data_IF_204487078725
#
_entry.id   IF_204487078725
#
_cell.length_a   1.000
_cell.length_b   1.000
_cell.length_c   1.000
_cell.angle_alpha   90.00
_cell.angle_beta   90.00
_cell.angle_gamma   90.00
#
_symmetry.space_group_name_H-M   'P 1'
#
loop_
_entity.id
_entity.type
_entity.pdbx_description
1 polymer ?
#
# COMPACT_ATOMS: atom_id res chain seq x y z
N UNK A 1 -97.78 12.98 -25.66
CA UNK A 1 -97.24 13.95 -26.39
C UNK A 1 -96.61 15.08 -25.15
N UNK A 2 -96.10 15.63 -25.68
CA UNK A 2 -94.60 16.50 -24.62
C UNK A 2 -93.42 16.37 -24.35
N UNK A 3 -92.24 16.01 -25.25
CA UNK A 3 -90.83 15.87 -24.76
C UNK A 3 -90.55 17.27 -24.06
N UNK A 4 -90.10 16.55 -22.99
CA UNK A 4 -89.40 17.54 -22.01
C UNK A 4 -87.90 17.32 -22.05
N UNK A 5 -86.87 18.30 -22.77
CA UNK A 5 -85.79 18.55 -22.48
C UNK A 5 -85.18 19.22 -21.45
N UNK A 6 -84.51 18.22 -20.52
CA UNK A 6 -83.65 18.71 -19.16
C UNK A 6 -82.24 18.55 -19.68
N UNK A 7 -81.48 19.99 -19.92
CA UNK A 7 -80.15 20.55 -20.43
C UNK A 7 -79.18 19.99 -18.66
N UNK A 8 -78.52 19.31 -19.01
CA UNK A 8 -77.33 19.08 -17.51
C UNK A 8 -76.20 19.93 -17.95
N UNK A 9 -76.21 20.86 -17.08
CA UNK A 9 -74.92 21.25 -17.42
C UNK A 9 -73.83 20.62 -16.70
N UNK A 10 -72.82 19.96 -17.26
CA UNK A 10 -71.60 19.97 -17.12
C UNK A 10 -70.41 20.92 -16.61
N UNK A 11 -70.12 20.58 -14.87
CA UNK A 11 -69.26 21.25 -14.56
C UNK A 11 -67.97 20.65 -14.54
N UNK A 12 -67.19 21.05 -15.21
CA UNK A 12 -65.42 20.91 -15.53
C UNK A 12 -64.89 21.26 -14.25
N UNK A 13 -64.02 20.39 -13.65
CA UNK A 13 -63.03 20.73 -12.58
C UNK A 13 -62.02 20.10 -13.05
N UNK A 14 -61.68 21.15 -13.26
CA UNK A 14 -60.22 21.34 -14.07
C UNK A 14 -59.32 21.05 -12.50
N UNK A 15 -58.71 19.63 -12.07
CA UNK A 15 -57.99 19.09 -10.83
C UNK A 15 -56.03 19.84 -11.65
N UNK A 16 -55.63 20.93 -11.66
CA UNK A 16 -54.19 21.29 -11.24
C UNK A 16 -53.52 20.01 -10.41
N UNK A 17 -52.44 19.13 -11.17
CA UNK A 17 -51.81 18.50 -10.62
C UNK A 17 -50.42 19.14 -10.81
N UNK A 18 -49.93 19.98 -9.62
CA UNK A 18 -48.53 20.29 -9.57
C UNK A 18 -47.65 19.15 -8.84
N UNK A 19 -46.86 18.77 -9.79
CA UNK A 19 -45.54 18.10 -9.97
C UNK A 19 -44.71 18.16 -9.40
N UNK A 20 -44.56 17.67 -7.81
CA UNK A 20 -43.13 18.02 -6.90
C UNK A 20 -42.48 17.51 -7.76
N UNK A 21 -41.46 18.03 -8.35
CA UNK A 21 -40.11 17.52 -8.70
C UNK A 21 -39.44 17.33 -7.11
N UNK A 22 -39.71 15.78 -6.57
CA UNK A 22 -38.50 15.17 -5.68
C UNK A 22 -37.20 15.70 -6.36
N UNK A 23 -36.19 16.28 -6.37
CA UNK A 23 -34.72 16.37 -6.44
C UNK A 23 -34.29 14.86 -5.77
N UNK A 24 -34.01 14.06 -6.49
CA UNK A 24 -33.07 12.85 -6.16
C UNK A 24 -31.88 13.34 -5.58
N UNK A 25 -31.35 13.76 -4.67
CA UNK A 25 -29.68 14.04 -4.45
C UNK A 25 -28.99 12.68 -5.02
N UNK A 26 -28.23 13.00 -5.96
CA UNK A 26 -27.49 11.80 -6.14
C UNK A 26 -26.68 11.42 -5.22
N UNK A 27 -26.19 10.18 -4.52
CA UNK A 27 -25.88 9.75 -3.40
C UNK A 27 -23.93 10.56 -3.37
N UNK A 28 -23.82 11.34 -2.33
CA UNK A 28 -22.50 11.49 -2.19
C UNK A 28 -21.63 10.58 -2.03
N UNK A 29 -20.92 10.51 -2.94
CA UNK A 29 -20.22 9.38 -2.98
C UNK A 29 -18.91 9.33 -1.61
N UNK A 30 -19.35 8.36 -0.73
CA UNK A 30 -18.55 8.77 0.64
C UNK A 30 -17.00 8.42 0.00
N UNK A 31 -16.05 9.71 0.67
CA UNK A 31 -14.47 10.04 0.39
C UNK A 31 -13.93 8.89 0.53
N UNK A 32 -13.48 7.93 0.26
CA UNK A 32 -12.68 6.97 0.64
C UNK A 32 -11.43 7.38 2.05
N UNK A 33 -11.22 6.54 2.71
CA UNK A 33 -10.09 6.58 3.62
C UNK A 33 -9.00 7.14 3.46
N UNK A 34 -7.87 8.24 3.63
CA UNK A 34 -6.88 8.09 2.65
C UNK A 34 -5.70 7.02 3.06
N UNK A 35 -4.76 6.81 2.75
CA UNK A 35 -4.06 5.81 3.28
C UNK A 35 -3.26 6.30 4.51
N UNK A 36 -3.03 7.57 5.04
CA UNK A 36 -2.58 8.28 5.40
C UNK A 36 -3.46 8.51 6.56
N UNK A 37 -4.64 8.58 6.45
CA UNK A 37 -5.58 8.69 7.54
C UNK A 37 -5.85 7.27 8.52
N UNK A 38 -5.69 5.93 7.53
CA UNK A 38 -5.58 4.28 8.07
C UNK A 38 -4.58 4.72 9.33
N UNK A 39 -3.11 4.81 8.35
CA UNK A 39 -2.27 4.58 9.17
C UNK A 39 -1.93 5.79 10.51
N UNK A 40 -2.65 6.73 10.36
CA UNK A 40 -3.00 7.71 11.61
C UNK A 40 -3.65 6.86 13.08
N UNK A 41 -4.86 6.36 12.14
CA UNK A 41 -6.04 5.76 13.07
C UNK A 41 -5.19 4.31 14.00
N UNK A 42 -4.23 3.81 12.96
CA UNK A 42 -3.66 2.96 13.53
C UNK A 42 -2.33 3.15 14.63
N UNK A 43 -1.96 3.95 14.36
CA UNK A 43 -0.74 4.87 15.29
C UNK A 43 -1.56 4.95 16.67
N UNK A 44 -3.30 5.81 16.46
CA UNK A 44 -3.73 6.44 17.33
C UNK A 44 -3.72 5.05 18.28
N UNK A 45 -4.65 3.83 17.51
CA UNK A 45 -5.07 2.68 18.47
C UNK A 45 -3.79 2.18 19.28
N UNK A 46 -2.54 2.51 18.95
CA UNK A 46 -1.22 1.57 19.38
C UNK A 46 -0.84 2.52 20.20
N UNK A 47 -1.08 3.85 20.58
CA UNK A 47 -0.65 5.04 21.79
C UNK A 47 -1.96 4.73 22.89
N UNK A 48 -2.98 4.62 22.58
CA UNK A 48 -4.07 4.27 23.27
C UNK A 48 -4.14 3.00 24.13
N UNK A 49 -3.51 1.48 23.86
CA UNK A 49 -3.60 0.21 24.34
C UNK A 49 -2.00 0.15 24.93
N UNK A 50 -1.06 1.03 24.51
CA UNK A 50 0.58 0.69 25.08
C UNK A 50 0.87 1.66 26.28
N UNK A 51 1.50 0.82 26.85
CA UNK A 51 2.02 1.95 28.19
C UNK A 51 3.06 2.91 27.22
N UNK A 52 2.85 4.37 28.51
CA UNK A 52 3.97 5.19 28.02
C UNK A 52 5.64 4.96 27.78
N UNK A 53 6.11 3.59 29.16
CA UNK A 53 7.17 2.94 28.82
C UNK A 53 7.68 2.70 26.85
N UNK A 54 6.64 2.01 26.52
CA UNK A 54 6.43 1.13 24.87
C UNK A 54 6.13 1.89 24.38
N UNK A 55 5.57 3.16 24.19
CA UNK A 55 5.66 4.20 23.42
C UNK A 55 6.81 4.80 23.19
N UNK A 56 7.56 5.29 24.54
CA UNK A 56 8.95 6.20 24.23
C UNK A 56 9.78 5.29 23.60
N UNK A 57 9.53 4.17 23.71
CA UNK A 57 11.36 2.70 23.13
C UNK A 57 10.43 2.60 21.83
N UNK A 58 9.29 2.69 21.20
CA UNK A 58 9.29 2.72 19.64
C UNK A 58 9.28 4.07 19.09
N UNK A 59 9.26 4.98 19.43
CA UNK A 59 9.61 6.53 19.15
C UNK A 59 11.72 6.39 19.51
N UNK A 60 12.11 5.87 20.42
CA UNK A 60 12.89 6.10 20.18
C UNK A 60 13.87 5.07 19.42
N UNK A 61 13.76 4.23 18.65
CA UNK A 61 13.90 2.94 18.04
C UNK A 61 13.77 3.25 16.39
N UNK A 62 13.15 4.42 16.29
CA UNK A 62 12.87 5.17 15.19
C UNK A 62 13.58 6.03 14.80
N UNK A 63 14.21 6.66 15.94
CA UNK A 63 14.93 7.77 15.88
C UNK A 63 16.18 7.41 15.27
N UNK A 64 16.51 6.03 16.11
CA UNK A 64 17.89 5.06 16.30
C UNK A 64 18.11 4.80 15.04
N UNK A 65 16.88 4.27 13.84
CA UNK A 65 17.15 4.03 12.50
C UNK A 65 17.32 5.37 11.55
N UNK A 66 16.71 6.76 12.06
CA UNK A 66 16.80 7.78 11.21
C UNK A 66 18.27 8.25 11.22
N UNK A 67 19.01 8.01 12.41
CA UNK A 67 19.72 8.85 12.89
C UNK A 67 21.54 7.93 12.10
N UNK A 68 21.33 6.56 11.60
CA UNK A 68 22.08 5.44 11.65
C UNK A 68 22.79 5.91 10.20
N UNK A 69 21.90 7.17 9.56
CA UNK A 69 23.14 7.29 8.02
C UNK A 69 22.42 6.18 7.47
N UNK A 70 21.05 5.85 7.57
CA UNK A 70 20.65 5.08 6.11
C UNK A 70 19.91 5.60 5.44
N UNK A 71 19.41 6.86 5.41
CA UNK A 71 18.73 7.41 4.20
C UNK A 71 19.56 8.22 3.93
N UNK A 72 21.16 8.26 3.52
CA UNK A 72 21.58 8.41 3.18
C UNK A 72 22.30 7.77 2.30
N UNK A 73 22.33 6.33 2.70
CA UNK A 73 22.34 5.15 1.66
C UNK A 73 21.80 4.33 1.49
N UNK A 74 20.37 5.00 1.28
CA UNK A 74 19.12 4.08 0.12
C UNK A 74 19.41 4.84 -0.76
N UNK A 75 18.86 3.79 -2.22
CA UNK A 75 18.54 4.48 -3.28
C UNK A 75 17.69 5.48 -3.15
N UNK A 76 18.00 6.52 -4.08
CA UNK A 76 16.92 7.59 -4.38
C UNK A 76 16.94 8.15 -6.08
N UNK A 77 15.85 9.41 -5.58
CA UNK A 77 15.52 9.73 -7.02
C UNK A 77 16.88 10.00 -8.21
N UNK A 78 16.55 9.33 -9.10
CA UNK A 78 17.56 9.61 -9.96
C UNK A 78 18.48 8.59 -10.36
N UNK A 79 18.59 7.73 -9.05
CA UNK A 79 19.29 6.77 -8.80
C UNK A 79 19.12 5.29 -10.14
N UNK A 80 20.43 4.42 -10.45
CA UNK A 80 19.82 3.25 -11.10
C UNK A 80 19.48 2.18 -9.93
N UNK A 81 18.44 1.63 -10.28
CA UNK A 81 17.89 0.42 -9.17
C UNK A 81 18.46 -0.71 -9.67
N UNK A 82 19.00 -1.62 -8.82
CA UNK A 82 19.94 -2.43 -8.60
C UNK A 82 18.89 -3.73 -9.44
N UNK A 83 19.48 -4.58 -10.10
CA UNK A 83 18.75 -5.59 -10.76
C UNK A 83 18.83 -6.79 -10.07
N UNK A 84 17.69 -7.72 -10.03
CA UNK A 84 17.24 -8.83 -8.63
C UNK A 84 16.94 -9.99 -9.68
N UNK A 85 16.66 -11.43 -9.21
CA UNK A 85 16.00 -11.94 -9.51
C UNK A 85 15.50 -12.81 -8.02
N UNK A 86 14.47 -12.53 -7.67
CA UNK A 86 14.10 -13.24 -6.38
C UNK A 86 12.62 -14.42 -6.92
N UNK A 87 12.54 -14.97 -6.12
CA UNK A 87 11.22 -16.14 -5.92
C UNK A 87 10.23 -15.16 -5.56
N UNK A 88 8.69 -15.28 -6.12
CA UNK A 88 7.67 -15.30 -5.92
C UNK A 88 7.19 -16.38 -4.88
N UNK A 89 5.98 -16.01 -4.20
CA UNK A 89 5.55 -16.74 -3.53
C UNK A 89 5.48 -18.43 -3.41
N UNK A 90 5.42 -18.87 -4.90
CA UNK A 90 4.94 -20.32 -5.61
C UNK A 90 6.42 -20.51 -5.90
N UNK A 91 7.74 -20.02 -5.78
CA UNK A 91 8.76 -20.22 -6.04
C UNK A 91 9.66 -19.84 -7.69
N UNK A 92 8.61 -19.39 -8.10
CA UNK A 92 9.17 -19.24 -9.56
C UNK A 92 9.87 -17.40 -9.45
N UNK A 93 10.56 -17.98 -10.55
CA UNK A 93 11.82 -16.34 -10.46
C UNK A 93 11.27 -15.24 -11.18
N UNK A 94 11.35 -14.10 -10.30
CA UNK A 94 10.58 -13.15 -11.05
C UNK A 94 12.23 -11.76 -11.01
N UNK A 95 12.43 -11.64 -12.40
CA UNK A 95 13.51 -10.54 -12.21
C UNK A 95 12.65 -9.27 -12.83
N UNK A 96 13.90 -8.21 -12.09
CA UNK A 96 13.24 -6.63 -11.96
C UNK A 96 13.32 -6.12 -13.52
N UNK A 97 14.14 -6.42 -14.45
CA UNK A 97 13.99 -5.95 -15.58
C UNK A 97 13.28 -6.76 -16.48
N UNK A 98 12.92 -7.88 -16.27
CA UNK A 98 12.19 -8.39 -17.31
C UNK A 98 10.74 -8.00 -16.44
N UNK A 99 10.27 -7.46 -15.40
CA UNK A 99 8.84 -6.63 -15.42
C UNK A 99 9.06 -5.24 -15.63
N UNK A 100 10.32 -4.30 -15.91
CA UNK A 100 10.35 -3.24 -16.48
C UNK A 100 10.09 -3.42 -18.08
N UNK A 101 10.41 -4.55 -18.46
CA UNK A 101 10.40 -4.78 -19.78
C UNK A 101 8.61 -4.40 -20.52
N UNK A 102 7.58 -4.70 -19.34
CA UNK A 102 6.63 -4.48 -19.60
C UNK A 102 5.49 -2.96 -19.07
N UNK A 103 6.39 -2.36 -18.66
CA UNK A 103 6.34 -0.94 -17.99
C UNK A 103 6.90 -0.64 -16.82
N UNK A 104 6.57 0.23 -16.36
CA UNK A 104 7.28 1.22 -14.94
C UNK A 104 6.77 -0.42 -13.99
N UNK A 105 7.83 0.17 -12.98
CA UNK A 105 7.40 -1.12 -12.12
C UNK A 105 7.34 -0.21 -10.64
N UNK A 106 6.10 -0.01 -9.89
CA UNK A 106 6.04 0.26 -8.86
C UNK A 106 6.49 -0.58 -7.49
N UNK A 107 7.62 -0.56 -7.31
CA UNK A 107 8.65 -1.48 -5.84
C UNK A 107 8.66 -1.13 -4.59
N UNK A 108 7.62 -2.17 -4.27
CA UNK A 108 7.58 -1.44 -2.48
C UNK A 108 8.03 -2.47 -1.55
N UNK A 109 9.13 -2.48 -0.57
CA UNK A 109 9.66 -3.14 0.47
C UNK A 109 8.76 -2.92 1.75
N UNK A 110 8.29 -4.36 2.40
CA UNK A 110 7.60 -3.83 3.25
C UNK A 110 8.38 -5.14 4.38
N UNK A 111 8.04 -4.69 6.01
CA UNK A 111 8.80 -5.35 6.96
C UNK A 111 8.14 -7.08 7.08
N UNK A 112 7.16 -7.45 6.44
CA UNK A 112 6.51 -8.50 7.04
C UNK A 112 5.23 -8.48 7.30
N UNK A 113 4.26 -9.87 6.98
CA UNK A 113 3.16 -10.23 6.94
C UNK A 113 2.63 -9.61 8.44
N UNK A 114 3.34 -9.51 9.78
CA UNK A 114 3.10 -9.44 11.18
C UNK A 114 2.76 -8.21 10.89
N UNK A 115 3.54 -7.27 10.61
CA UNK A 115 3.15 -5.74 10.49
C UNK A 115 2.21 -4.88 10.13
N UNK A 116 1.29 -4.36 10.88
CA UNK A 116 -0.18 -3.83 10.71
C UNK A 116 -0.11 -2.99 9.70
N UNK A 117 1.02 -1.91 9.57
CA UNK A 117 1.19 -0.98 8.53
C UNK A 117 1.61 -1.23 7.63
N UNK A 118 2.01 -2.47 7.41
CA UNK A 118 2.61 -3.39 5.85
C UNK A 118 1.18 -3.68 5.27
N UNK A 119 0.28 -4.28 6.49
CA UNK A 119 -0.83 -4.80 6.01
C UNK A 119 -1.78 -3.84 5.12
N UNK A 120 -1.77 -2.35 6.05
CA UNK A 120 -3.02 -1.43 5.21
C UNK A 120 -2.50 -0.93 4.45
N UNK A 121 -1.19 -0.67 4.09
CA UNK A 121 -0.57 -0.18 2.17
C UNK A 121 -0.49 -1.27 1.30
N UNK A 122 -0.13 -2.46 1.49
CA UNK A 122 -0.25 -4.00 0.50
C UNK A 122 -2.20 -3.45 0.23
N UNK A 123 -2.92 -3.45 1.34
CA UNK A 123 -4.82 -3.55 1.08
C UNK A 123 -4.86 -2.72 0.16
N UNK A 124 -4.09 -1.06 0.57
CA UNK A 124 -4.75 0.17 -0.09
C UNK A 124 -4.19 0.23 -1.75
N UNK A 125 -2.94 -0.75 -1.97
CA UNK A 125 -2.10 -0.75 -3.17
C UNK A 125 -3.86 -2.21 -4.13
N UNK A 126 -3.58 -3.29 -3.30
CA UNK A 126 -4.61 -3.99 -3.76
C UNK A 126 -6.08 -3.31 -4.20
N UNK A 127 -6.47 -2.26 -3.94
CA UNK A 127 -7.60 -1.70 -4.00
C UNK A 127 -7.57 -0.88 -5.14
N UNK A 128 -6.37 -0.44 -5.15
CA UNK A 128 -5.59 0.65 -6.50
C UNK A 128 -5.34 -0.29 -8.24
N UNK A 129 -5.29 -1.42 -7.38
CA UNK A 129 -4.60 -2.52 -8.46
C UNK A 129 -5.01 -2.02 -9.85
N UNK A 130 -5.75 -1.90 -10.44
CA UNK A 130 -6.58 -1.88 -11.55
C UNK A 130 -6.29 -0.59 -12.22
N UNK A 131 -6.06 0.39 -11.51
CA UNK A 131 -5.80 1.72 -11.91
C UNK A 131 -4.23 1.95 -12.50
N UNK A 132 -3.26 1.04 -11.00
CA UNK A 132 -2.15 0.99 -11.54
C UNK A 132 -1.98 0.32 -12.54
N UNK A 133 -2.45 -1.07 -13.01
CA UNK A 133 -2.31 -2.02 -14.33
C UNK A 133 -2.64 -0.83 -16.18
N UNK A 134 -3.86 -0.49 -15.61
CA UNK A 134 -5.01 0.58 -16.54
C UNK A 134 -3.38 1.84 -16.98
N UNK A 135 -2.87 2.12 -15.86
CA UNK A 135 -1.52 2.91 -16.02
C UNK A 135 -0.67 2.16 -16.49
N UNK A 136 -0.31 1.03 -17.03
CA UNK A 136 0.51 -0.22 -17.70
C UNK A 136 1.81 -0.33 -16.88
N UNK A 137 1.54 0.25 -15.32
CA UNK A 137 2.47 0.27 -14.57
C UNK A 137 2.45 -1.92 -13.57
N UNK A 138 3.40 -2.50 -13.53
CA UNK A 138 3.31 -3.55 -12.32
C UNK A 138 3.62 -3.21 -11.25
N UNK A 139 2.97 -4.23 -10.45
CA UNK A 139 3.22 -3.68 -8.59
C UNK A 139 4.25 -4.81 -8.16
N UNK A 140 5.40 -4.51 -7.79
CA UNK A 140 5.88 -5.65 -7.18
C UNK A 140 6.25 -5.02 -5.10
N UNK A 141 6.30 -6.11 -4.80
CA UNK A 141 6.02 -6.20 -3.26
C UNK A 141 6.83 -6.72 -2.71
N UNK A 142 8.19 -6.56 -1.89
CA UNK A 142 9.15 -7.80 -1.45
C UNK A 142 9.66 -7.70 0.02
N UNK A 143 9.61 -8.77 0.54
CA UNK A 143 9.96 -8.88 2.34
C UNK A 143 11.24 -9.99 2.40
N UNK A 144 11.30 -9.72 3.60
CA UNK A 144 12.58 -11.10 3.69
C UNK A 144 11.98 -12.51 4.15
N UNK A 145 10.71 -12.27 4.39
CA UNK A 145 9.81 -13.54 5.06
C UNK A 145 10.48 -14.69 3.30
N UNK A 146 9.76 -15.68 4.52
CA UNK A 146 10.03 -17.15 3.86
C UNK A 146 8.66 -17.35 2.79
N UNK A 147 9.38 -17.74 1.78
CA UNK A 147 8.21 -18.41 0.19
C UNK A 147 6.84 -18.45 0.81
N UNK A 148 7.13 -19.65 1.70
CA UNK A 148 5.67 -20.33 2.52
C UNK A 148 4.48 -19.15 3.39
N UNK A 149 5.28 -18.59 4.07
CA UNK A 149 4.82 -17.37 5.26
C UNK A 149 4.37 -15.98 4.24
N UNK A 150 4.70 -15.63 2.84
CA UNK A 150 4.60 -15.14 2.11
C UNK A 150 3.14 -15.39 1.08
N UNK A 151 3.20 -16.91 0.86
CA UNK A 151 2.23 -17.51 0.37
C UNK A 151 1.38 -17.40 1.02
N UNK A 152 1.01 -18.12 1.92
CA UNK A 152 0.02 -17.98 2.83
C UNK A 152 -0.82 -16.64 3.32
N UNK A 153 -0.51 -15.31 3.38
CA UNK A 153 -0.60 -13.99 3.53
C UNK A 153 -0.79 -13.28 2.94
N UNK A 154 -0.39 -14.13 1.13
CA UNK A 154 -0.67 -13.10 -0.18
C UNK A 154 -1.99 -14.26 -0.52
N UNK A 155 -2.59 -15.24 -0.18
CA UNK A 155 -3.52 -15.68 -0.24
C UNK A 155 -5.13 -15.79 0.24
N UNK A 156 -4.52 -15.60 1.60
CA UNK A 156 -5.15 -15.24 2.81
C UNK A 156 -5.72 -13.57 2.24
N UNK A 157 -5.23 -12.87 1.76
CA UNK A 157 -5.48 -11.57 1.71
C UNK A 157 -5.66 -11.34 0.36
N UNK A 158 -5.64 -12.17 -0.32
CA UNK A 158 -6.42 -12.25 -1.93
C UNK A 158 -5.76 -11.42 -2.57
N UNK A 159 -4.03 -11.19 -2.55
CA UNK A 159 -3.72 -10.39 -3.02
C UNK A 159 -3.00 -10.85 -4.35
N UNK A 160 -3.28 -10.12 -5.72
CA UNK A 160 -2.97 -10.26 -7.14
C UNK A 160 -1.65 -9.73 -7.71
N UNK A 161 -1.58 -8.97 -6.93
CA UNK A 161 0.12 -8.42 -7.36
C UNK A 161 1.29 -9.45 -7.05
N UNK A 162 2.75 -9.31 -7.82
CA UNK A 162 3.49 -9.34 -7.54
C UNK A 162 3.98 -9.78 -6.30
N UNK A 163 4.24 -10.53 -4.97
CA UNK A 163 4.84 -10.67 -3.98
C UNK A 163 6.17 -11.79 -4.00
N UNK A 164 7.18 -11.26 -3.57
CA UNK A 164 8.33 -11.70 -3.57
C UNK A 164 9.09 -12.10 -2.22
N UNK A 165 10.09 -12.84 -2.01
CA UNK A 165 11.00 -13.17 -0.98
C UNK A 165 12.27 -13.26 -1.01
N UNK A 166 12.67 -11.43 -0.49
CA UNK A 166 14.00 -11.61 -0.59
C UNK A 166 14.88 -12.27 0.93
N UNK A 167 15.18 -13.37 0.97
CA UNK A 167 15.53 -14.43 2.24
C UNK A 167 16.67 -13.57 2.40
N UNK A 168 17.10 -13.11 4.07
CA UNK A 168 18.31 -12.76 4.10
C UNK A 168 18.70 -11.19 4.09
N UNK A 169 17.58 -10.32 3.40
CA UNK A 169 17.49 -8.99 2.80
C UNK A 169 18.88 -8.85 1.84
N UNK A 170 19.22 -9.95 1.10
CA UNK A 170 20.19 -9.37 -0.15
C UNK A 170 20.27 -8.59 -1.37
N UNK A 171 19.47 -7.93 -1.24
CA UNK A 171 18.11 -7.53 -2.26
C UNK A 171 18.68 -5.90 -1.20
N UNK A 172 17.58 -6.03 -0.60
CA UNK A 172 16.91 -4.92 0.17
C UNK A 172 18.62 -4.03 0.78
N UNK A 173 19.93 -4.96 1.22
CA UNK A 173 20.89 -4.53 1.04
C UNK A 173 21.68 -3.44 -0.30
N UNK A 174 21.34 -3.86 -1.02
CA UNK A 174 21.80 -3.31 -2.54
C UNK A 174 21.60 -2.00 -2.66
N UNK A 175 20.03 -2.24 -2.34
CA UNK A 175 19.22 -0.76 -2.40
C UNK A 175 19.24 -0.01 -0.90
N UNK A 176 20.43 -0.66 0.05
CA UNK A 176 20.83 0.27 0.83
C UNK A 176 20.02 0.58 2.45
N UNK A 177 18.89 0.26 2.26
CA UNK A 177 17.83 0.13 2.85
C UNK A 177 17.42 -0.72 4.51
N UNK A 178 18.67 -1.89 4.65
CA UNK A 178 18.64 -3.10 6.19
C UNK A 178 19.15 -1.94 6.90
N UNK A 179 18.22 -2.16 7.92
CA UNK A 179 18.75 -2.11 9.59
C UNK A 179 18.48 -2.97 9.98
N UNK A 180 19.45 -3.46 11.74
CA UNK A 180 19.31 -3.74 12.62
C UNK A 180 17.98 -3.26 13.66
N UNK A 181 17.11 -3.98 14.12
CA UNK A 181 16.42 -3.85 15.16
C UNK A 181 16.91 -3.81 16.18
N UNK A 182 16.76 -1.60 16.38
CA UNK A 182 17.34 -1.34 17.80
C UNK A 182 17.00 -2.74 19.33
N UNK A 183 17.95 -2.48 19.79
CA UNK A 183 17.84 -3.28 21.32
C UNK A 183 16.85 -3.14 22.06
N UNK A 184 16.56 -1.50 22.46
CA UNK A 184 15.23 -1.58 23.02
C UNK A 184 14.09 -2.12 23.14
N UNK A 185 14.08 -2.28 21.77
CA UNK A 185 12.48 -3.12 21.18
C UNK A 185 13.17 -4.61 20.71
N UNK A 186 14.08 -5.05 20.63
CA UNK A 186 13.86 -6.43 19.66
C UNK A 186 13.59 -7.71 20.32
N UNK A 187 13.56 -7.15 21.82
CA UNK A 187 12.76 -8.45 22.57
C UNK A 187 11.68 -8.94 21.98
N UNK A 188 10.86 -7.91 20.97
CA UNK A 188 9.20 -8.41 20.45
C UNK A 188 9.62 -8.89 19.47
N UNK A 189 10.90 -9.42 18.63
CA UNK A 189 11.05 -9.75 17.50
C UNK A 189 12.30 -11.08 17.37
N UNK A 190 12.69 -12.04 18.74
CA UNK A 190 13.06 -12.60 18.68
C UNK A 190 12.86 -13.70 19.02
N UNK A 191 13.32 -15.23 19.04
CA UNK A 191 12.30 -16.58 18.75
C UNK A 191 11.79 -16.35 20.37
N UNK A 192 10.02 -16.73 20.01
CA UNK A 192 8.94 -16.83 20.98
C UNK A 192 8.72 -15.01 21.46
N UNK A 193 9.14 -14.02 20.68
CA UNK A 193 8.80 -13.00 20.75
C UNK A 193 7.46 -12.60 19.77
N UNK A 194 6.64 -11.77 20.12
CA UNK A 194 5.32 -11.11 19.31
C UNK A 194 5.52 -11.12 17.75
N UNK A 195 6.54 -10.91 17.12
CA UNK A 195 6.85 -10.93 16.10
C UNK A 195 8.38 -11.38 15.94
N UNK A 196 8.13 -13.05 16.14
CA UNK A 196 9.50 -13.66 15.91
C UNK A 196 9.56 -14.30 14.47
N UNK A 197 11.26 -13.10 14.16
CA UNK A 197 11.44 -12.97 12.88
C UNK A 197 12.23 -14.63 12.72
N UNK A 198 12.75 -15.49 13.50
CA UNK A 198 13.35 -16.78 13.09
C UNK A 198 11.84 -17.57 12.34
N UNK A 199 10.70 -17.24 12.73
CA UNK A 199 9.74 -17.87 11.95
C UNK A 199 9.39 -17.26 10.67
N UNK A 200 9.19 -16.01 10.42
CA UNK A 200 8.98 -15.18 9.63
C UNK A 200 10.27 -15.73 8.30
N UNK A 201 11.17 -15.10 8.47
CA UNK A 201 12.64 -14.88 8.08
C UNK A 201 13.15 -15.87 7.89
N UNK A 202 13.10 -16.66 8.52
CA UNK A 202 14.31 -17.99 8.57
C UNK A 202 15.35 -17.84 9.65
N UNK A 203 16.04 -16.57 10.26
CA UNK A 203 17.20 -16.41 10.67
C UNK A 203 16.94 -15.47 11.99
N UNK A 204 17.93 -15.39 12.67
CA UNK A 204 18.23 -14.57 14.21
C UNK A 204 19.19 -13.42 13.89
N UNK A 205 19.04 -12.84 12.45
CA UNK A 205 19.68 -11.80 12.40
C UNK A 205 19.34 -10.25 12.97
N UNK A 206 18.12 -10.07 13.42
CA UNK A 206 16.90 -9.23 13.62
C UNK A 206 17.49 -7.51 12.94
N UNK A 207 17.66 -8.04 11.48
CA UNK A 207 17.59 -7.23 9.96
C UNK A 207 15.94 -7.19 9.46
N UNK A 208 16.09 -5.61 9.73
CA UNK A 208 14.50 -5.53 8.76
C UNK A 208 15.06 -4.66 7.29
N UNK A 209 14.01 -4.93 6.48
CA UNK A 209 14.21 -3.71 5.30
C UNK A 209 13.48 -2.28 5.75
N UNK A 210 13.97 -1.05 5.37
CA UNK A 210 13.31 -0.10 5.46
C UNK A 210 11.32 -0.47 4.37
N UNK A 211 10.52 -0.06 5.04
CA UNK A 211 9.47 0.34 4.14
C UNK A 211 9.47 1.09 3.17
N UNK A 212 9.68 1.05 1.92
CA UNK A 212 10.47 1.69 1.20
C UNK A 212 9.08 1.69 -0.43
N UNK A 213 8.81 2.88 -0.57
CA UNK A 213 8.77 2.63 -2.17
C UNK A 213 9.13 3.38 -3.41
N UNK A 214 9.18 2.95 -4.72
CA UNK A 214 9.75 3.18 -5.28
C UNK A 214 9.12 2.96 -6.35
N UNK A 215 9.32 4.23 -7.08
CA UNK A 215 8.16 3.76 -9.20
C UNK A 215 10.12 3.87 -9.93
N UNK A 216 9.77 2.61 -10.77
CA UNK A 216 11.11 2.21 -11.12
C UNK A 216 10.88 2.48 -13.04
N UNK A 217 11.16 3.51 -13.91
CA UNK A 217 11.35 3.49 -14.58
C UNK A 217 11.47 2.30 -16.00
N UNK A 218 11.05 2.17 -17.36
CA UNK A 218 11.79 0.74 -18.46
C UNK A 218 13.02 0.79 -18.52
N UNK A 219 13.83 2.03 -18.06
CA UNK A 219 15.53 2.06 -18.48
C UNK A 219 16.09 1.48 -17.28
N UNK A 220 15.28 1.52 -15.69
CA UNK A 220 15.87 1.28 -14.66
C UNK A 220 15.85 2.25 -14.31
N UNK A 221 15.92 3.35 -14.20
CA UNK A 221 15.70 4.92 -13.69
C UNK A 221 14.35 4.66 -12.08
N UNK A 222 14.96 5.40 -11.02
CA UNK A 222 13.97 5.29 -10.06
C UNK A 222 13.75 6.69 -10.16
N UNK A 223 12.18 6.87 -10.81
CA UNK A 223 12.09 8.34 -11.30
C UNK A 223 10.90 8.67 -9.85
N UNK A 224 10.62 7.98 -8.90
CA UNK A 224 9.69 8.53 -7.55
C UNK A 224 10.40 7.90 -6.75
N UNK A 225 10.89 7.74 -5.72
CA UNK A 225 11.64 7.07 -4.15
C UNK A 225 10.19 7.59 -2.75
N UNK A 226 10.49 7.01 -2.13
CA UNK A 226 9.58 7.09 -0.72
C UNK A 226 10.44 6.27 -0.02
N UNK A 227 11.35 6.88 0.84
CA UNK A 227 12.37 6.62 2.11
C UNK A 227 12.11 7.29 2.83
N UNK A 228 11.74 6.52 4.02
CA UNK A 228 11.81 6.90 5.69
C UNK A 228 12.04 5.77 6.25
N UNK A 229 12.52 6.70 7.67
CA UNK A 229 12.61 5.56 8.90
C UNK A 229 11.76 5.25 9.99
N UNK A 230 10.48 6.17 9.75
CA UNK A 230 9.19 5.59 10.38
C UNK A 230 8.72 4.70 9.32
N UNK A 231 8.91 3.28 9.77
CA UNK A 231 7.83 2.43 9.39
C UNK A 231 6.31 2.51 9.04
N UNK A 232 5.69 3.75 10.33
CA UNK A 232 4.29 3.47 9.91
C UNK A 232 4.35 4.90 8.92
N UNK A 233 5.11 5.76 8.28
CA UNK A 233 4.60 6.52 7.18
C UNK A 233 4.69 6.09 5.77
N UNK A 234 4.28 6.11 4.80
CA UNK A 234 4.16 5.34 3.61
C UNK A 234 3.96 6.66 2.49
N UNK A 235 4.15 5.80 1.16
CA UNK A 235 3.74 6.98 -0.09
C UNK A 235 2.36 6.66 -0.24
N UNK A 236 2.11 7.90 -0.26
CA UNK A 236 0.38 7.87 -0.33
C UNK A 236 -0.14 6.99 -2.05
N UNK A 237 -1.10 5.95 -1.43
CA UNK A 237 -1.19 4.84 -2.76
C UNK A 237 -1.80 5.84 -4.26
N UNK A 238 -2.13 7.35 -3.60
CA UNK A 238 -2.88 8.11 -4.92
C UNK A 238 -1.94 8.91 -5.53
N UNK A 239 -0.61 9.49 -4.78
CA UNK A 239 -0.40 9.80 -5.30
C UNK A 239 0.86 9.36 -6.33
N UNK A 240 1.19 7.73 -5.63
CA UNK A 240 1.91 7.23 -6.77
C UNK A 240 1.25 6.90 -7.96
N UNK A 241 0.35 6.36 -7.74
CA UNK A 241 -1.03 5.63 -8.90
C UNK A 241 -0.99 7.11 -10.04
N UNK A 242 -1.00 8.19 -9.32
CA UNK A 242 -1.31 9.75 -10.05
C UNK A 242 0.12 9.75 -10.96
N UNK A 243 1.08 9.58 -10.04
CA UNK A 243 2.49 9.27 -11.04
C UNK A 243 2.56 9.01 -12.20
N UNK A 244 2.31 7.41 -11.74
CA UNK A 244 2.55 6.29 -13.07
C UNK A 244 1.50 6.27 -13.66
N UNK A 245 -0.06 7.21 -13.66
CA UNK A 245 -0.38 7.97 -14.97
C UNK A 245 0.13 9.03 -15.95
N UNK A 246 0.87 9.50 -15.24
CA UNK A 246 1.44 10.63 -15.83
C UNK A 246 2.75 10.39 -16.64
N UNK A 247 3.72 9.56 -16.11
CA UNK A 247 4.78 8.73 -16.88
C UNK A 247 4.35 7.93 -18.19
N UNK A 248 3.08 7.07 -18.09
CA UNK A 248 2.45 6.49 -18.96
C UNK A 248 2.34 7.49 -20.32
N UNK A 249 1.90 8.94 -19.56
CA UNK A 249 1.44 9.98 -20.82
C UNK A 249 2.36 10.35 -21.68
N UNK A 250 3.76 10.53 -21.04
CA UNK A 250 4.71 10.74 -21.72
C UNK A 250 5.68 10.52 -23.01
N UNK A 251 5.26 8.92 -22.84
CA UNK A 251 6.26 8.04 -23.69
C UNK A 251 5.30 7.94 -24.94
N UNK A 252 4.46 8.82 -25.56
CA UNK A 252 4.38 8.76 -27.32
C UNK A 252 4.83 9.73 -27.92
#
# INVERSE_FOLDING_TARGET
MRTNRSISLLLAVSLSLLGACSQESAPVAEESETLAEQLDARKAKFVEMATPERIASAENAISEVADSGILEKAINLGDKAPNFTLPDALGNPVSLYDELAKGPVILTWYRGSWCPYCNIQLHDYQASLGDIQAAGAQLVAVSPELSDSALSWKEKNELEFIVLSDVGNKIAREYGIVYRIPQAIEGGYVAGGRNDLTKYNGDDSLELPLAVTYVIGPDGTVDYAFVDADYRKRAETSDVVEFVKQFAGTSE
#
